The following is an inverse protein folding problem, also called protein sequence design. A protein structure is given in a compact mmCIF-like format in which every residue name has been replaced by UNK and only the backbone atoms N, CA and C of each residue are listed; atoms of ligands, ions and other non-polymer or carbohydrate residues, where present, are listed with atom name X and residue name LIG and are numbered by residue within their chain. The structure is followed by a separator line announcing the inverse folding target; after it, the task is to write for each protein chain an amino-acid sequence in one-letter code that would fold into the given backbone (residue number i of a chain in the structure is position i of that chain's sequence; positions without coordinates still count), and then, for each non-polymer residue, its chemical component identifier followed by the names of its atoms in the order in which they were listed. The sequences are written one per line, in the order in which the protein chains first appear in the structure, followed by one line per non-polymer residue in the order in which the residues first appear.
data_IF_530502910194
#
_entry.id   IF_530502910194
#
_cell.length_a   1.000
_cell.length_b   1.000
_cell.length_c   1.000
_cell.angle_alpha   90.00
_cell.angle_beta   90.00
_cell.angle_gamma   90.00
#
_symmetry.space_group_name_H-M   'P 1'
#
loop_
_entity.id
_entity.type
_entity.pdbx_description
1 polymer ?
#
# COMPACT_ATOMS: atom_id res chain seq x y z
N UNK A 1 -11.13 -30.05 -22.13
CA UNK A 1 -11.16 -28.48 -23.82
C UNK A 1 -11.41 -27.34 -23.23
N UNK A 2 -10.37 -27.03 -22.39
CA UNK A 2 -10.69 -25.42 -22.34
C UNK A 2 -9.47 -24.58 -22.24
N UNK A 3 -8.84 -23.81 -23.52
CA UNK A 3 -7.91 -23.37 -23.97
C UNK A 3 -6.97 -22.62 -22.74
N UNK A 4 -6.18 -22.82 -22.84
CA UNK A 4 -4.50 -22.75 -21.81
C UNK A 4 -3.65 -21.24 -22.76
N UNK A 5 -4.25 -20.28 -22.45
CA UNK A 5 -3.81 -19.20 -23.00
C UNK A 5 -2.42 -18.98 -22.43
N UNK A 6 -1.14 -19.34 -23.13
CA UNK A 6 -0.09 -19.05 -22.76
C UNK A 6 0.36 -17.61 -21.91
N UNK A 7 1.34 -17.16 -20.96
CA UNK A 7 1.36 -16.19 -20.49
C UNK A 7 3.06 -16.24 -21.07
N UNK A 8 3.34 -15.98 -22.21
CA UNK A 8 4.74 -16.06 -22.29
C UNK A 8 4.47 -14.19 -23.81
N UNK A 9 5.23 -13.78 -23.90
CA UNK A 9 5.35 -12.62 -24.43
C UNK A 9 4.29 -10.99 -24.38
N UNK A 10 5.15 -10.47 -23.09
CA UNK A 10 5.14 -9.37 -23.13
C UNK A 10 6.37 -8.51 -23.00
N UNK A 11 7.51 -8.73 -23.65
CA UNK A 11 8.59 -7.64 -24.20
C UNK A 11 8.51 -6.97 -25.53
N UNK A 12 7.96 -6.11 -25.73
CA UNK A 12 7.65 -5.30 -27.16
C UNK A 12 9.23 -4.59 -26.68
N UNK A 13 9.73 -5.20 -27.32
CA UNK A 13 11.21 -4.57 -28.13
C UNK A 13 10.73 -3.64 -29.14
N UNK A 14 10.96 -2.00 -28.66
CA UNK A 14 11.23 -0.98 -29.40
C UNK A 14 12.62 -0.38 -29.79
N UNK A 15 12.92 -1.11 -30.86
CA UNK A 15 13.85 -0.89 -31.72
C UNK A 15 13.12 0.85 -32.14
N UNK A 16 13.84 1.74 -31.46
CA UNK A 16 13.83 3.02 -32.35
C UNK A 16 15.35 3.21 -32.91
N UNK A 17 15.22 3.18 -34.11
CA UNK A 17 15.84 3.56 -35.57
C UNK A 17 16.46 5.21 -34.99
N UNK A 18 17.56 5.28 -34.52
CA UNK A 18 18.61 6.52 -34.11
C UNK A 18 18.92 7.55 -35.59
N UNK A 19 17.55 8.24 -35.84
CA UNK A 19 18.14 9.36 -36.49
C UNK A 19 17.07 10.61 -36.16
N UNK A 20 17.94 11.32 -35.23
CA UNK A 20 17.93 13.00 -35.60
C UNK A 20 17.21 13.85 -34.23
N UNK A 21 17.97 14.51 -33.62
CA UNK A 21 17.94 15.78 -32.92
C UNK A 21 18.38 16.28 -31.57
N UNK A 22 19.72 16.69 -31.23
CA UNK A 22 20.57 16.97 -30.29
C UNK A 22 19.61 17.81 -29.25
N UNK A 23 18.07 17.51 -28.84
CA UNK A 23 17.67 18.76 -28.33
C UNK A 23 16.63 17.95 -27.31
N UNK A 24 16.32 17.38 -27.10
CA UNK A 24 15.29 16.21 -26.23
C UNK A 24 16.23 15.94 -24.45
N UNK A 25 17.69 15.54 -24.76
CA UNK A 25 18.14 15.31 -23.73
C UNK A 25 18.28 16.35 -22.71
N UNK A 26 18.56 17.52 -23.32
CA UNK A 26 18.40 18.62 -22.21
C UNK A 26 17.38 18.95 -21.23
N UNK A 27 16.42 19.29 -21.76
CA UNK A 27 15.31 19.31 -21.15
C UNK A 27 14.90 18.37 -20.10
N UNK A 28 14.91 16.82 -20.27
CA UNK A 28 15.06 15.62 -19.59
C UNK A 28 16.05 15.76 -18.08
N UNK A 29 17.19 16.07 -18.92
CA UNK A 29 18.26 16.42 -17.96
C UNK A 29 17.73 17.75 -16.78
N UNK A 30 17.52 18.63 -17.57
CA UNK A 30 16.27 19.82 -16.29
C UNK A 30 15.56 19.07 -15.60
N UNK A 31 15.01 18.28 -16.04
CA UNK A 31 13.36 17.95 -15.46
C UNK A 31 13.96 16.78 -14.20
N UNK A 32 15.18 16.14 -14.25
CA UNK A 32 15.38 14.84 -13.79
C UNK A 32 16.26 15.88 -12.68
N UNK A 33 17.27 17.15 -12.41
CA UNK A 33 17.28 18.06 -11.51
C UNK A 33 16.72 18.72 -10.64
N UNK A 34 15.58 18.09 -10.42
CA UNK A 34 14.48 18.85 -9.36
C UNK A 34 15.06 18.80 -8.33
N UNK A 35 14.81 19.77 -7.20
CA UNK A 35 14.72 19.60 -6.06
C UNK A 35 13.55 19.00 -4.92
N UNK A 36 13.60 18.52 -3.86
CA UNK A 36 12.84 18.82 -2.74
C UNK A 36 11.95 19.90 -2.56
N UNK A 37 10.75 19.55 -2.22
CA UNK A 37 9.79 20.78 -1.92
C UNK A 37 9.71 21.01 -0.71
N UNK A 38 9.57 21.58 0.09
CA UNK A 38 9.02 22.35 1.46
C UNK A 38 7.87 22.78 1.23
N UNK A 39 7.26 22.54 2.54
CA UNK A 39 6.16 23.36 3.13
C UNK A 39 5.82 24.88 2.62
N UNK A 40 7.14 25.70 3.25
CA UNK A 40 7.15 26.95 2.98
C UNK A 40 6.99 27.50 1.78
N UNK A 41 8.00 26.71 0.43
CA UNK A 41 7.86 26.77 -1.11
C UNK A 41 6.21 26.22 -1.50
N UNK A 42 5.66 25.16 -0.78
CA UNK A 42 4.52 25.00 -1.42
C UNK A 42 3.32 25.69 -1.15
N UNK A 43 3.40 26.48 -0.06
CA UNK A 43 2.56 27.71 0.59
C UNK A 43 2.76 28.68 0.04
N UNK A 44 3.72 29.12 -1.07
CA UNK A 44 4.18 30.34 -1.98
C UNK A 44 3.59 30.09 -3.39
N UNK A 45 2.99 28.81 -3.36
CA UNK A 45 2.37 28.18 -4.54
C UNK A 45 3.24 27.14 -5.31
N UNK A 46 4.36 26.79 -4.78
CA UNK A 46 5.03 25.71 -5.76
C UNK A 46 4.37 24.74 -5.56
N UNK A 47 4.43 23.68 -6.47
CA UNK A 47 3.61 22.72 -6.49
C UNK A 47 4.64 21.14 -5.32
N UNK A 48 3.88 20.87 -5.20
CA UNK A 48 4.28 19.95 -4.22
C UNK A 48 5.16 18.42 -4.75
N UNK A 49 5.00 18.43 -5.90
CA UNK A 49 6.23 17.40 -6.35
C UNK A 49 7.07 18.03 -6.80
N UNK A 50 7.20 19.38 -6.97
CA UNK A 50 7.89 20.34 -7.63
C UNK A 50 8.01 20.52 -9.26
N UNK A 51 6.80 20.13 -9.54
CA UNK A 51 6.21 20.20 -11.13
C UNK A 51 6.67 21.43 -11.77
N UNK A 52 7.34 21.57 -12.67
CA UNK A 52 7.49 22.87 -13.11
C UNK A 52 6.39 23.47 -13.98
N UNK A 53 4.97 23.85 -13.73
CA UNK A 53 3.88 23.57 -14.76
C UNK A 53 3.94 24.97 -15.71
N UNK A 54 4.57 26.29 -14.78
CA UNK A 54 4.97 27.37 -15.70
C UNK A 54 5.98 27.49 -16.59
N UNK A 55 6.75 26.38 -17.20
CA UNK A 55 7.74 25.72 -17.97
C UNK A 55 7.27 24.72 -18.73
N UNK A 56 5.91 24.07 -18.35
CA UNK A 56 4.93 22.81 -19.57
C UNK A 56 4.28 23.94 -20.24
N UNK A 57 4.25 23.64 -21.62
CA UNK A 57 2.80 23.89 -22.56
C UNK A 57 1.67 23.72 -21.76
N UNK A 58 1.45 22.81 -20.43
CA UNK A 58 -0.13 22.36 -19.98
C UNK A 58 -0.16 23.12 -18.54
N UNK A 59 -1.25 23.41 -18.25
CA UNK A 59 -1.34 24.14 -16.60
C UNK A 59 -1.51 22.45 -16.01
N UNK A 60 -1.68 22.20 -14.80
CA UNK A 60 -2.15 21.44 -14.01
C UNK A 60 -3.70 21.36 -14.23
N UNK A 61 -4.41 21.95 -13.81
CA UNK A 61 -5.79 21.51 -14.42
C UNK A 61 -6.07 20.86 -15.51
N UNK A 62 -5.42 21.33 -16.62
CA UNK A 62 -5.52 20.73 -17.87
C UNK A 62 -4.76 19.17 -18.20
N UNK A 63 -3.76 19.15 -17.14
CA UNK A 63 -3.17 17.91 -17.06
C UNK A 63 -4.48 16.96 -16.47
N UNK A 64 -4.71 17.08 -15.33
CA UNK A 64 -5.42 16.25 -14.53
C UNK A 64 -6.96 15.92 -15.02
N UNK A 65 -7.23 17.26 -15.78
CA UNK A 65 -8.65 16.47 -16.96
C UNK A 65 -8.42 15.62 -18.02
N UNK A 66 -7.40 15.45 -18.72
CA UNK A 66 -6.64 14.62 -19.72
C UNK A 66 -6.38 13.51 -18.36
N UNK A 67 -5.44 13.47 -18.00
CA UNK A 67 -5.35 12.06 -16.46
C UNK A 67 -6.78 11.70 -16.45
N UNK A 68 -7.64 11.98 -15.99
CA UNK A 68 -8.90 11.33 -15.21
C UNK A 68 -9.52 10.51 -17.21
N UNK A 69 -9.66 11.69 -18.01
CA UNK A 69 -10.34 10.99 -18.84
C UNK A 69 -9.52 9.28 -19.74
N UNK A 70 -7.87 9.76 -19.75
CA UNK A 70 -7.26 8.79 -20.24
C UNK A 70 -6.96 7.73 -19.24
N UNK A 71 -7.14 7.71 -18.01
CA UNK A 71 -6.86 6.34 -17.04
C UNK A 71 -8.06 5.34 -17.54
N UNK A 72 -7.18 4.25 -17.62
CA UNK A 72 -8.53 2.96 -17.56
C UNK A 72 -8.10 2.26 -15.83
N UNK A 73 -9.09 2.07 -15.63
CA UNK A 73 -9.18 1.15 -14.43
C UNK A 73 -9.20 0.11 -14.73
N UNK A 74 -8.71 -1.04 -14.41
CA UNK A 74 -8.33 -2.35 -14.84
C UNK A 74 -9.58 -3.02 -13.96
N UNK A 75 -10.20 -3.59 -14.56
CA UNK A 75 -11.70 -4.61 -13.96
C UNK A 75 -11.71 -5.91 -14.25
N UNK A 76 -11.73 -6.95 -13.00
CA UNK A 76 -11.68 -8.24 -13.41
C UNK A 76 -13.25 -8.92 -13.72
N UNK A 77 -14.31 -8.20 -13.63
CA UNK A 77 -15.16 -8.33 -13.60
C UNK A 77 -15.98 -7.11 -14.68
N UNK A 78 -16.42 -7.27 -15.94
CA UNK A 78 -16.28 -6.08 -17.20
C UNK A 78 -17.77 -4.95 -16.27
N UNK A 79 -17.70 -3.59 -16.52
CA UNK A 79 -17.99 -2.58 -16.00
C UNK A 79 -18.62 -2.79 -14.44
N UNK A 80 -18.03 -3.19 -13.72
CA UNK A 80 -17.93 -3.39 -12.22
C UNK A 80 -17.67 -1.95 -11.92
N UNK A 81 -17.06 -0.93 -12.09
CA UNK A 81 -17.17 0.14 -11.66
C UNK A 81 -18.50 1.34 -12.09
N UNK A 82 -18.94 1.03 -13.44
CA UNK A 82 -19.78 1.22 -13.82
C UNK A 82 -21.15 1.15 -12.97
N UNK A 83 -21.42 0.29 -12.77
CA UNK A 83 -22.94 -0.54 -11.63
C UNK A 83 -23.05 0.07 -10.38
N UNK A 84 -21.34 0.45 -10.14
CA UNK A 84 -21.69 1.06 -8.12
C UNK A 84 -22.04 2.68 -8.15
N UNK A 85 -21.77 2.86 -9.10
CA UNK A 85 -21.89 4.60 -9.20
C UNK A 85 -23.14 5.04 -8.92
N UNK A 86 -24.58 4.24 -8.79
CA UNK A 86 -25.92 4.67 -8.22
C UNK A 86 -26.07 4.50 -6.85
N UNK A 87 -24.99 3.81 -5.89
CA UNK A 87 -24.73 3.35 -4.68
C UNK A 87 -24.16 4.02 -4.09
N UNK A 88 -22.97 4.70 -4.55
CA UNK A 88 -21.86 6.21 -3.92
C UNK A 88 -22.79 7.31 -3.10
N UNK A 89 -22.59 7.47 -2.04
CA UNK A 89 -22.91 8.65 -1.13
C UNK A 89 -22.33 9.33 -1.98
N UNK A 90 -22.87 11.09 -2.27
CA UNK A 90 -22.21 11.97 -2.26
C UNK A 90 -21.55 12.62 -1.15
N UNK A 91 -19.87 12.90 -1.24
CA UNK A 91 -19.53 13.04 -0.05
C UNK A 91 -19.27 14.54 0.08
N UNK A 92 -18.40 15.03 1.00
CA UNK A 92 -18.34 16.76 1.49
C UNK A 92 -17.05 16.71 0.91
N UNK A 93 -16.31 17.01 -0.14
CA UNK A 93 -15.05 17.60 0.09
C UNK A 93 -14.80 18.74 0.69
N UNK A 94 -13.57 18.65 1.89
CA UNK A 94 -13.48 20.09 2.51
C UNK A 94 -12.66 19.54 3.82
N UNK A 95 -12.58 18.37 3.85
CA UNK A 95 -11.34 18.22 4.70
C UNK A 95 -9.92 18.53 4.95
N UNK A 96 -9.42 18.77 6.06
CA UNK A 96 -7.67 19.54 6.28
C UNK A 96 -7.27 18.64 7.63
N UNK A 97 -7.19 17.60 7.03
CA UNK A 97 -6.91 16.93 8.16
C UNK A 97 -4.81 16.77 8.65
N UNK A 98 -4.65 16.49 7.33
CA UNK A 98 -3.19 16.09 7.20
C UNK A 98 -2.35 17.33 6.15
N UNK A 99 -1.52 18.28 6.92
CA UNK A 99 -0.96 19.08 5.56
C UNK A 99 0.26 18.68 5.14
N UNK A 100 0.65 18.86 4.08
CA UNK A 100 1.95 19.13 3.28
C UNK A 100 3.08 19.25 3.88
N UNK A 101 3.95 18.78 4.06
CA UNK A 101 5.18 18.96 5.27
C UNK A 101 6.25 19.20 4.29
N UNK A 102 6.94 18.15 3.18
CA UNK A 102 8.10 17.80 2.69
C UNK A 102 7.86 16.69 1.76
N UNK A 103 8.22 16.87 0.21
CA UNK A 103 8.82 15.89 -0.29
C UNK A 103 10.57 15.98 -0.60
N UNK A 104 10.65 14.28 -0.72
CA UNK A 104 11.72 13.92 -1.18
C UNK A 104 12.13 13.83 -2.40
N UNK A 105 13.21 13.92 -3.21
CA UNK A 105 13.38 13.62 -4.29
C UNK A 105 14.66 12.17 -4.45
N UNK A 106 15.36 12.31 -3.35
CA UNK A 106 16.25 11.20 -2.92
C UNK A 106 15.84 9.87 -2.66
N UNK A 107 14.14 9.95 -1.92
CA UNK A 107 13.75 8.58 -2.24
C UNK A 107 13.27 8.35 -3.20
N UNK A 108 13.19 6.88 -4.35
CA UNK A 108 13.06 6.73 -5.26
C UNK A 108 12.11 5.55 -5.12
N UNK A 109 10.57 5.14 -4.85
CA UNK A 109 10.36 4.33 -4.47
C UNK A 109 9.73 3.31 -5.74
N UNK A 110 10.12 1.97 -5.72
CA UNK A 110 9.65 1.15 -7.01
C UNK A 110 8.76 0.16 -6.89
N UNK A 111 7.77 0.01 -7.56
CA UNK A 111 6.49 -1.38 -7.67
C UNK A 111 6.91 -2.01 -9.12
N UNK A 112 6.60 -3.04 -8.74
CA UNK A 112 6.83 -4.15 -9.80
C UNK A 112 5.22 -5.19 -9.90
N UNK A 113 4.27 -4.67 -9.57
CA UNK A 113 3.32 -5.53 -9.87
C UNK A 113 2.14 -4.41 -10.08
N UNK A 114 1.07 -4.13 -10.87
CA UNK A 114 0.01 -3.04 -10.85
C UNK A 114 -1.28 -2.88 -9.67
N UNK A 115 -1.11 -3.78 -9.39
CA UNK A 115 -2.33 -4.18 -7.90
C UNK A 115 -1.12 -3.79 -6.73
N UNK A 116 -0.16 -4.39 -6.33
CA UNK A 116 -0.01 -4.99 -5.12
C UNK A 116 0.97 -3.60 -4.38
N UNK A 117 0.63 -2.60 -3.52
CA UNK A 117 0.52 -1.51 -2.73
C UNK A 117 1.45 -1.91 -1.67
N UNK A 118 1.56 -2.59 -1.02
CA UNK A 118 2.40 -2.63 0.70
C UNK A 118 3.85 -2.12 0.66
N UNK A 119 4.34 -1.53 0.28
CA UNK A 119 5.73 -1.23 0.04
C UNK A 119 6.12 0.14 0.57
N UNK A 120 5.72 0.72 1.71
CA UNK A 120 5.99 2.02 2.38
C UNK A 120 5.47 1.50 3.82
N UNK A 121 6.31 1.73 4.82
CA UNK A 121 6.42 1.13 6.06
C UNK A 121 7.20 2.63 7.00
N UNK A 122 6.10 3.46 8.05
CA UNK A 122 6.21 4.43 8.69
C UNK A 122 6.29 3.12 9.93
N UNK A 123 7.40 3.09 10.81
CA UNK A 123 7.94 2.99 12.26
C UNK A 123 8.19 3.92 13.16
N UNK A 124 8.19 5.08 12.85
CA UNK A 124 7.69 6.40 13.60
C UNK A 124 7.69 7.55 12.82
N UNK A 125 7.44 8.43 13.53
CA UNK A 125 6.96 9.55 13.19
C UNK A 125 8.38 10.49 11.75
N UNK A 126 9.39 9.55 12.04
CA UNK A 126 10.94 10.00 11.44
C UNK A 126 10.92 8.76 10.26
N UNK A 127 10.90 7.70 10.89
CA UNK A 127 11.52 6.56 10.17
C UNK A 127 10.78 5.65 9.25
N UNK A 128 10.95 5.55 8.13
CA UNK A 128 10.29 5.20 6.86
C UNK A 128 11.11 4.03 6.05
N UNK A 129 10.61 2.57 5.92
CA UNK A 129 11.25 1.84 5.18
C UNK A 129 10.57 1.39 3.95
N UNK A 130 10.84 1.48 2.62
CA UNK A 130 10.55 1.09 1.43
C UNK A 130 11.42 0.42 0.37
N UNK A 131 10.84 0.08 -0.20
CA UNK A 131 11.33 -0.79 -1.71
C UNK A 131 12.03 0.31 -2.37
N UNK A 132 12.93 0.32 -3.18
CA UNK A 132 13.23 1.16 -4.30
C UNK A 132 14.72 0.30 -5.06
N UNK A 133 14.18 -0.26 -6.32
CA UNK A 133 14.55 -1.60 -7.17
C UNK A 133 14.46 -2.67 -6.22
N UNK A 134 15.74 -3.24 -5.79
CA UNK A 134 15.82 -4.67 -5.21
C UNK A 134 16.08 -4.24 -4.08
N UNK A 135 16.32 -3.18 -3.75
CA UNK A 135 16.53 -2.67 -2.12
C UNK A 135 15.61 -2.39 -1.32
N UNK A 136 15.46 -2.51 0.04
CA UNK A 136 14.49 -2.00 1.16
C UNK A 136 15.55 -0.77 1.45
N UNK A 137 14.88 0.42 1.44
CA UNK A 137 15.61 1.73 1.54
C UNK A 137 14.54 1.92 3.32
N UNK A 138 15.43 2.66 4.10
CA UNK A 138 15.20 3.38 5.27
C UNK A 138 15.56 4.49 5.39
N UNK A 139 14.66 5.69 5.01
CA UNK A 139 14.50 6.82 5.10
C UNK A 139 14.04 7.85 6.69
N UNK A 140 14.90 8.52 6.71
CA UNK A 140 14.94 9.42 8.18
C UNK A 140 14.73 10.52 7.74
N UNK A 141 13.56 11.04 8.09
CA UNK A 141 12.61 12.84 7.84
C UNK A 141 13.96 13.77 8.37
N UNK A 142 13.59 12.89 10.10
CA UNK A 142 14.69 14.07 10.91
C UNK A 142 16.49 14.37 10.61
N UNK A 143 16.94 12.70 9.83
CA UNK A 143 18.44 13.55 9.44
C UNK A 143 18.47 13.77 8.21
N UNK A 144 17.29 13.36 7.01
CA UNK A 144 17.47 13.77 5.97
C UNK A 144 18.20 12.08 5.54
N UNK A 145 18.67 11.25 5.84
CA UNK A 145 19.46 10.11 5.87
C UNK A 145 18.68 9.53 5.04
N UNK A 146 19.33 8.36 3.67
CA UNK A 146 18.89 7.40 2.98
C UNK A 146 19.87 6.46 3.31
N UNK A 147 19.36 5.39 3.81
CA UNK A 147 20.34 4.13 3.93
C UNK A 147 19.75 3.06 3.54
N UNK A 148 20.56 1.82 2.70
CA UNK A 148 20.46 0.73 2.34
C UNK A 148 20.47 -0.83 3.80
N UNK A 149 18.97 -1.00 3.89
CA UNK A 149 18.85 -2.14 4.70
C UNK A 149 19.17 -3.46 4.59
N UNK A 150 18.81 -3.67 3.26
CA UNK A 150 18.64 -5.25 2.31
C UNK A 150 18.47 -5.13 1.23
N UNK A 151 19.55 -5.74 0.46
CA UNK A 151 19.67 -6.06 -0.86
C UNK A 151 19.08 -7.09 -1.82
N UNK A 152 18.33 -7.18 -2.36
CA UNK A 152 17.73 -8.75 -2.65
C UNK A 152 18.47 -8.64 -4.62
N UNK A 153 18.88 -7.60 -4.72
CA UNK A 153 19.73 -7.94 -6.17
C UNK A 153 20.45 -9.08 -5.79
N UNK A 154 21.67 -9.22 -4.79
CA UNK A 154 22.40 -9.84 -4.93
C UNK A 154 21.84 -11.26 -3.97
N UNK A 155 23.01 -11.65 -3.34
CA UNK A 155 22.46 -13.36 -2.31
C UNK A 155 21.93 -12.63 -0.90
N UNK A 156 20.84 -12.94 -0.32
CA UNK A 156 19.96 -12.86 0.46
C UNK A 156 20.07 -14.79 1.49
N UNK A 157 20.50 -14.33 2.48
CA UNK A 157 20.41 -15.84 3.06
C UNK A 157 20.60 -15.60 4.29
N UNK A 158 20.12 -16.28 5.46
CA UNK A 158 19.69 -16.11 6.51
C UNK A 158 20.81 -16.59 7.55
N UNK A 159 21.44 -16.18 8.71
CA UNK A 159 22.57 -15.93 9.18
C UNK A 159 22.06 -16.36 10.66
N UNK A 160 20.94 -17.14 11.29
CA UNK A 160 20.40 -17.66 12.07
C UNK A 160 20.10 -18.74 11.50
N UNK A 161 20.17 -19.83 12.80
CA UNK A 161 19.49 -21.28 12.13
C UNK A 161 17.93 -21.72 12.91
N UNK A 162 17.00 -21.19 12.01
CA UNK A 162 15.61 -21.86 12.58
C UNK A 162 14.90 -22.97 12.10
N UNK A 163 13.95 -23.69 12.46
CA UNK A 163 13.91 -24.72 11.80
C UNK A 163 12.86 -24.62 10.08
N UNK A 164 12.64 -25.35 9.24
CA UNK A 164 12.61 -24.70 7.92
C UNK A 164 12.79 -23.38 7.56
N UNK A 165 14.16 -22.96 7.67
CA UNK A 165 14.75 -21.81 7.10
C UNK A 165 15.54 -22.46 5.71
N UNK A 166 15.28 -21.66 4.80
CA UNK A 166 16.58 -22.03 3.77
C UNK A 166 17.98 -21.41 3.90
N UNK A 167 18.86 -22.00 4.53
CA UNK A 167 20.28 -21.87 4.82
C UNK A 167 20.64 -21.32 3.24
N UNK A 168 20.43 -21.80 2.03
CA UNK A 168 21.07 -20.99 0.68
C UNK A 168 20.55 -19.91 0.55
N UNK A 169 19.31 -19.46 1.12
CA UNK A 169 18.98 -18.25 0.70
C UNK A 169 18.37 -18.10 -0.36
N UNK A 170 18.02 -16.40 -0.93
CA UNK A 170 17.47 -16.77 -2.36
C UNK A 170 18.74 -15.27 -3.22
N UNK A 171 18.28 -15.23 -4.42
CA UNK A 171 19.30 -14.39 -5.63
C UNK A 171 18.40 -13.69 -6.12
N UNK A 172 18.61 -12.11 -6.47
CA UNK A 172 17.59 -11.43 -7.74
C UNK A 172 15.86 -11.76 -7.02
N UNK A 173 15.88 -11.93 -6.07
CA UNK A 173 14.34 -11.91 -5.47
C UNK A 173 13.46 -10.33 -5.48
N UNK A 174 12.36 -10.30 -6.48
CA UNK A 174 11.60 -9.19 -6.75
C UNK A 174 10.78 -9.25 -5.72
N UNK A 175 10.67 -8.20 -4.83
CA UNK A 175 9.85 -8.08 -3.48
C UNK A 175 8.27 -7.47 -3.92
N UNK A 176 7.50 -8.20 -3.57
CA UNK A 176 5.48 -7.99 -3.82
C UNK A 176 5.34 -6.97 -2.91
N UNK A 177 5.37 -7.41 -1.68
CA UNK A 177 5.35 -7.09 -0.34
C UNK A 177 6.14 -6.36 0.64
N UNK A 178 6.10 -5.74 1.67
CA UNK A 178 6.85 -5.36 2.62
C UNK A 178 5.70 -5.54 3.92
N UNK A 179 6.40 -5.53 5.43
CA UNK A 179 5.80 -5.19 6.44
C UNK A 179 6.81 -5.06 7.51
N UNK A 180 6.98 -3.94 8.11
CA UNK A 180 8.09 -3.06 9.04
C UNK A 180 6.82 -3.37 10.38
N UNK A 181 7.66 -3.55 11.87
CA UNK A 181 6.81 -3.24 12.90
C UNK A 181 7.58 -3.85 13.89
N UNK A 182 8.23 -2.84 15.15
CA UNK A 182 8.62 -2.98 16.30
C UNK A 182 9.74 -3.93 15.82
N UNK A 183 10.69 -3.38 15.21
CA UNK A 183 12.03 -3.76 14.85
C UNK A 183 11.93 -4.43 14.19
N UNK A 184 11.04 -5.61 13.43
CA UNK A 184 11.21 -6.56 12.46
C UNK A 184 10.49 -6.28 11.46
N UNK A 185 11.48 -6.66 10.43
CA UNK A 185 10.64 -6.29 8.85
C UNK A 185 10.72 -8.17 8.10
N UNK A 186 9.39 -7.80 7.60
CA UNK A 186 8.91 -9.03 6.74
C UNK A 186 8.66 -8.45 5.30
N UNK A 187 10.08 -9.26 4.41
CA UNK A 187 9.83 -9.34 3.10
C UNK A 187 8.96 -10.27 1.91
N UNK A 188 8.10 -10.11 1.13
CA UNK A 188 7.48 -11.63 0.22
C UNK A 188 7.74 -11.49 -0.82
N UNK A 189 7.86 -12.14 -1.80
CA UNK A 189 8.56 -11.84 -3.00
C UNK A 189 7.31 -13.05 -3.78
N UNK A 190 7.44 -12.51 -5.32
CA UNK A 190 6.92 -12.93 -6.46
C UNK A 190 7.00 -14.54 -6.73
N UNK A 191 7.47 -15.72 -5.72
CA UNK A 191 7.79 -16.76 -6.03
C UNK A 191 7.96 -17.56 -4.64
N UNK A 192 7.05 -16.80 -4.19
CA UNK A 192 6.33 -17.60 -2.46
C UNK A 192 7.36 -17.07 -1.71
N UNK A 193 8.25 -16.42 -1.95
CA UNK A 193 9.85 -16.20 -0.72
C UNK A 193 9.57 -15.05 0.41
N UNK A 194 10.04 -15.70 1.58
CA UNK A 194 9.98 -14.95 2.69
C UNK A 194 11.14 -14.82 2.94
N UNK A 195 11.45 -13.51 3.69
CA UNK A 195 12.84 -12.94 4.43
C UNK A 195 12.12 -12.51 5.37
N UNK A 196 12.63 -12.47 6.53
CA UNK A 196 13.13 -11.82 8.07
C UNK A 196 13.74 -11.65 8.58
N UNK A 197 13.78 -10.08 9.01
CA UNK A 197 15.43 -9.54 9.49
C UNK A 197 14.80 -8.58 10.65
N UNK A 198 15.35 -8.71 12.07
CA UNK A 198 15.77 -7.92 13.24
C UNK A 198 16.38 -6.63 12.35
N UNK A 199 16.07 -5.29 12.87
CA UNK A 199 16.58 -4.47 12.52
C UNK A 199 17.69 -3.60 13.42
N UNK A 200 17.56 -4.41 14.11
CA UNK A 200 18.83 -4.33 15.51
C UNK A 200 19.96 -4.97 15.15
N UNK A 201 19.72 -6.61 14.22
CA UNK A 201 20.61 -7.35 13.83
C UNK A 201 21.44 -6.67 12.50
N UNK A 202 22.75 -7.31 12.43
CA UNK A 202 23.80 -7.28 10.79
C UNK A 202 22.85 -8.17 9.53
N UNK A 203 22.71 -9.65 10.31
CA UNK A 203 22.19 -10.54 9.26
C UNK A 203 20.48 -10.60 8.99
N UNK A 204 20.19 -11.02 7.85
CA UNK A 204 18.96 -11.68 8.24
C UNK A 204 18.68 -12.76 9.00
N UNK A 205 17.46 -12.73 9.43
CA UNK A 205 17.29 -13.87 10.61
C UNK A 205 16.69 -15.22 9.99
N UNK A 206 15.41 -15.32 9.52
CA UNK A 206 15.06 -16.45 8.79
C UNK A 206 14.85 -16.06 7.48
N UNK A 207 15.24 -17.07 6.22
CA UNK A 207 14.40 -17.53 4.46
C UNK A 207 13.31 -18.53 4.82
N UNK A 208 12.25 -18.51 4.24
CA UNK A 208 11.76 -19.61 3.68
C UNK A 208 10.85 -19.42 2.33
N UNK A 209 10.48 -20.46 1.86
CA UNK A 209 9.75 -20.35 0.69
C UNK A 209 7.80 -21.03 1.09
N UNK A 210 7.23 -20.29 1.00
CA UNK A 210 5.29 -20.81 1.73
C UNK A 210 5.21 -21.74 0.94
N UNK A 211 5.44 -21.39 -0.35
CA UNK A 211 5.09 -22.44 -1.02
C UNK A 211 5.28 -22.73 -2.86
N UNK A 212 5.13 -23.62 -3.53
CA UNK A 212 5.97 -23.70 -4.37
C UNK A 212 4.93 -23.59 -5.70
N UNK A 213 4.28 -23.51 -5.45
CA UNK A 213 3.46 -23.45 -6.99
C UNK A 213 3.80 -22.44 -7.63
N UNK A 214 3.27 -22.51 -9.08
CA UNK A 214 3.74 -21.69 -10.38
C UNK A 214 2.99 -20.22 -9.61
N UNK A 215 1.98 -20.04 -9.40
CA UNK A 215 1.76 -19.06 -9.00
C UNK A 215 1.51 -18.50 -7.31
N UNK A 216 2.78 -18.10 -6.72
CA UNK A 216 3.79 -18.68 -5.58
C UNK A 216 3.49 -17.04 -4.99
N UNK A 217 2.80 -15.53 -5.38
CA UNK A 217 3.23 -14.31 -5.02
C UNK A 217 2.63 -14.44 -3.68
N UNK A 218 3.76 -13.91 -2.90
CA UNK A 218 3.28 -13.32 -1.60
C UNK A 218 2.55 -11.88 -1.26
N UNK A 219 1.12 -11.65 -1.80
CA UNK A 219 0.10 -10.42 -2.18
C UNK A 219 0.62 -9.89 -0.80
N UNK A 220 0.82 -9.78 0.57
CA UNK A 220 0.61 -9.27 1.83
C UNK A 220 0.92 -9.81 2.74
N UNK A 221 1.92 -8.90 3.63
CA UNK A 221 1.82 -9.15 5.02
C UNK A 221 1.40 -8.59 6.08
N UNK A 222 1.25 -8.96 7.11
CA UNK A 222 1.12 -8.48 8.08
C UNK A 222 1.47 -8.38 9.36
N UNK A 223 2.05 -7.86 10.25
CA UNK A 223 2.93 -8.34 11.52
C UNK A 223 1.86 -7.48 12.73
N UNK A 224 1.46 -8.68 13.86
CA UNK A 224 0.55 -8.20 14.76
C UNK A 224 1.37 -9.17 15.77
N UNK A 225 0.98 -8.73 17.30
CA UNK A 225 0.75 -8.81 18.70
C UNK A 225 -0.53 -9.90 18.86
N UNK A 226 0.29 -11.16 19.04
CA UNK A 226 -0.81 -11.90 19.78
C UNK A 226 -1.52 -11.22 21.29
N UNK A 227 -2.51 -11.65 21.68
CA UNK A 227 -2.70 -11.37 23.16
C UNK A 227 -2.12 -11.81 23.95
N UNK A 228 -1.55 -13.20 23.99
CA UNK A 228 -0.78 -13.78 25.12
C UNK A 228 0.65 -13.59 25.14
N UNK A 229 1.23 -12.41 24.18
CA UNK A 229 1.96 -11.90 24.29
C UNK A 229 2.99 -12.64 23.01
N UNK A 230 4.30 -12.27 22.46
CA UNK A 230 4.65 -13.07 21.45
C UNK A 230 4.18 -12.15 19.80
N UNK A 231 5.13 -12.08 19.20
CA UNK A 231 4.95 -11.34 17.50
C UNK A 231 4.65 -12.67 16.70
N UNK A 232 3.52 -12.03 15.91
CA UNK A 232 3.25 -12.97 14.97
C UNK A 232 3.41 -12.10 13.27
N UNK A 233 3.31 -13.14 12.08
CA UNK A 233 3.01 -12.38 10.94
C UNK A 233 1.98 -13.13 10.17
N UNK A 234 1.24 -12.91 9.59
CA UNK A 234 0.16 -12.94 8.38
C UNK A 234 0.67 -13.00 7.14
N UNK A 235 1.08 -13.98 6.26
CA UNK A 235 1.28 -14.22 4.86
C UNK A 235 -0.08 -14.42 3.61
N UNK A 236 -0.31 -13.41 3.21
CA UNK A 236 -1.73 -13.57 1.84
C UNK A 236 -0.75 -14.28 0.73
N UNK A 237 -1.27 -15.15 0.42
CA UNK A 237 -0.44 -16.15 -0.95
C UNK A 237 -1.28 -16.07 -2.19
N UNK A 238 -1.16 -15.93 -3.27
CA UNK A 238 -1.65 -16.02 -4.72
C UNK A 238 -2.19 -17.38 -4.48
N UNK A 239 -1.69 -18.49 -4.07
CA UNK A 239 -1.84 -20.02 -3.93
C UNK A 239 -3.16 -20.53 -3.33
N UNK A 240 -3.96 -19.46 -2.99
CA UNK A 240 -5.22 -19.45 -2.05
C UNK A 240 -4.93 -19.35 -0.30
N UNK A 241 -3.64 -19.07 -0.58
CA UNK A 241 -3.45 -19.76 0.75
C UNK A 241 -3.11 -18.60 1.91
N UNK A 242 -3.33 -18.55 3.33
CA UNK A 242 -2.94 -17.81 4.24
C UNK A 242 -1.91 -18.75 5.30
N UNK A 243 -0.88 -17.93 5.69
CA UNK A 243 0.22 -18.66 6.92
C UNK A 243 0.50 -17.83 7.78
N UNK A 244 0.06 -18.47 8.80
CA UNK A 244 0.68 -17.17 10.07
C UNK A 244 2.10 -18.61 10.55
N UNK A 245 3.04 -17.46 11.07
CA UNK A 245 4.33 -17.64 11.66
C UNK A 245 4.42 -17.04 12.84
N UNK A 246 4.71 -17.68 13.75
CA UNK A 246 5.65 -17.04 15.05
C UNK A 246 6.99 -15.94 14.95
N UNK A 247 7.17 -15.24 15.33
CA UNK A 247 9.06 -14.35 15.15
C UNK A 247 9.56 -14.43 15.91
N UNK A 248 9.84 -15.57 17.12
CA UNK A 248 10.31 -16.30 17.72
C UNK A 248 11.40 -17.15 17.53
N UNK A 249 10.69 -18.01 16.91
CA UNK A 249 11.77 -19.40 16.25
C UNK A 249 10.96 -19.05 14.81
N UNK A 250 10.23 -18.75 14.15
CA UNK A 250 10.06 -18.72 12.47
C UNK A 250 9.34 -19.58 12.18
N UNK A 251 8.32 -20.47 13.20
CA UNK A 251 7.53 -21.91 12.67
C UNK A 251 6.47 -21.08 11.93
N UNK A 252 6.15 -22.25 11.05
CA UNK A 252 4.36 -22.00 9.89
C UNK A 252 3.81 -22.49 11.38
N UNK A 253 2.68 -21.84 12.10
CA UNK A 253 1.65 -21.89 13.47
C UNK A 253 0.30 -22.35 12.76
N UNK A 254 -0.51 -22.10 11.14
CA UNK A 254 -1.44 -22.47 10.72
C UNK A 254 -1.15 -21.82 9.51
N UNK A 255 -1.91 -22.65 8.61
CA UNK A 255 -1.93 -23.03 6.87
C UNK A 255 -3.83 -22.62 6.66
N UNK A 256 -4.50 -22.00 6.23
CA UNK A 256 -5.34 -22.02 6.00
C UNK A 256 -5.40 -21.63 4.37
N UNK A 257 -6.42 -22.49 3.64
CA UNK A 257 -6.90 -22.89 2.44
C UNK A 257 -8.13 -21.86 2.38
N UNK A 258 -8.43 -21.38 1.10
CA UNK A 258 -9.58 -20.61 0.64
C UNK A 258 -10.11 -21.19 -0.93
N UNK A 259 -11.01 -20.65 -1.43
CA UNK A 259 -11.46 -21.27 -2.95
C UNK A 259 -10.95 -20.09 -4.01
N UNK A 260 -10.19 -19.22 -3.79
CA UNK A 260 -9.24 -18.12 -4.58
C UNK A 260 -8.15 -17.70 -4.30
N UNK A 261 -7.65 -16.79 -4.50
CA UNK A 261 -6.28 -16.42 -4.35
C UNK A 261 -6.28 -15.49 -3.60
N UNK A 262 -5.55 -15.28 -2.49
CA UNK A 262 -6.00 -14.52 -1.14
C UNK A 262 -5.04 -13.28 -1.54
N UNK A 263 -5.55 -11.74 -1.61
CA UNK A 263 -4.90 -10.59 -2.12
C UNK A 263 -4.28 -9.94 -0.49
N UNK A 264 -5.14 -9.86 0.37
CA UNK A 264 -5.14 -9.25 1.48
C UNK A 264 -5.84 -9.72 2.54
N UNK A 265 -5.03 -9.55 3.85
CA UNK A 265 -5.74 -10.04 5.37
C UNK A 265 -5.29 -9.19 5.88
N UNK A 266 -6.60 -8.52 6.82
CA UNK A 266 -6.21 -7.85 7.77
C UNK A 266 -6.54 -8.31 9.62
N UNK A 267 -5.71 -8.58 10.75
CA UNK A 267 -6.60 -8.90 12.10
C UNK A 267 -7.55 -7.66 12.73
N UNK A 268 -8.11 -8.52 13.20
CA UNK A 268 -9.03 -7.80 14.38
C UNK A 268 -8.11 -7.29 15.36
N UNK A 269 -8.50 -5.98 15.81
CA UNK A 269 -7.99 -5.07 17.32
C UNK A 269 -7.79 -6.83 18.20
N UNK A 270 -9.10 -7.08 18.55
CA UNK A 270 -8.58 -8.66 19.62
C UNK A 270 -8.36 -9.43 19.55
N UNK A 271 -7.68 -9.51 18.08
CA UNK A 271 -6.96 -10.79 17.33
C UNK A 271 -7.76 -11.80 17.22
N UNK A 272 -9.56 -12.01 17.02
CA UNK A 272 -10.00 -13.09 16.97
C UNK A 272 -10.90 -13.44 15.43
N UNK A 273 -10.61 -12.26 14.70
CA UNK A 273 -11.37 -12.08 13.42
C UNK A 273 -10.38 -11.90 12.59
N UNK A 274 -10.12 -12.23 11.32
CA UNK A 274 -9.41 -11.91 9.90
C UNK A 274 -10.69 -11.72 9.15
N UNK A 275 -10.34 -10.79 8.29
CA UNK A 275 -10.56 -9.87 7.63
C UNK A 275 -10.30 -10.62 5.99
N UNK A 276 -10.43 -11.56 5.23
CA UNK A 276 -9.85 -12.38 4.08
C UNK A 276 -10.16 -11.54 2.56
N UNK A 277 -9.58 -11.22 1.95
CA UNK A 277 -10.39 -10.40 0.67
C UNK A 277 -9.19 -11.09 -0.17
N UNK A 278 -9.63 -11.27 -1.89
CA UNK A 278 -8.79 -11.81 -2.79
C UNK A 278 -9.25 -11.75 -4.30
N UNK A 279 -9.31 -12.87 -4.71
CA UNK A 279 -10.03 -12.95 -6.20
C UNK A 279 -11.28 -13.19 -6.00
N UNK A 280 -12.71 -12.46 -5.41
CA UNK A 280 -13.54 -12.68 -5.55
C UNK A 280 -14.52 -11.53 -4.94
N UNK A 281 -15.39 -11.30 -5.27
CA UNK A 281 -16.43 -10.23 -5.35
C UNK A 281 -16.89 -9.94 -3.22
N UNK A 282 -17.24 -11.33 -2.90
CA UNK A 282 -17.46 -11.41 -1.05
C UNK A 282 -15.74 -11.56 -0.35
N UNK A 283 -15.75 -10.27 0.76
CA UNK A 283 -15.04 -10.90 1.62
C UNK A 283 -15.42 -12.06 2.16
N UNK A 284 -14.24 -12.66 3.28
CA UNK A 284 -14.42 -13.64 3.82
C UNK A 284 -14.26 -13.09 5.79
N UNK A 285 -15.11 -12.99 6.81
CA UNK A 285 -14.52 -12.83 8.14
C UNK A 285 -14.21 -14.35 8.69
N UNK A 286 -12.98 -15.03 9.10
CA UNK A 286 -12.29 -15.43 9.66
C UNK A 286 -12.33 -16.12 11.12
N UNK A 287 -12.19 -17.10 11.78
CA UNK A 287 -12.04 -17.29 13.18
C UNK A 287 -10.05 -17.35 12.87
N UNK A 288 -9.70 -16.91 13.79
CA UNK A 288 -8.08 -16.61 13.68
C UNK A 288 -7.21 -18.10 14.28
N UNK A 289 -8.15 -18.65 15.08
CA UNK A 289 -7.85 -19.85 15.97
C UNK A 289 -7.60 -20.87 15.23
N UNK A 290 -9.04 -21.35 14.64
CA UNK A 290 -9.67 -22.29 13.94
C UNK A 290 -9.90 -22.44 12.00
N UNK A 291 -9.60 -21.02 12.22
CA UNK A 291 -9.45 -21.26 10.41
C UNK A 291 -11.01 -21.15 9.25
N UNK A 292 -11.99 -21.32 10.54
CA UNK A 292 -13.75 -21.54 9.82
C UNK A 292 -13.94 -19.84 9.58
N UNK A 293 -14.35 -19.59 8.38
CA UNK A 293 -15.28 -18.86 8.13
C UNK A 293 -16.64 -18.39 9.24
N UNK A 294 -16.45 -17.13 9.35
CA UNK A 294 -17.65 -16.46 10.60
C UNK A 294 -18.33 -15.85 9.73
N UNK A 295 -18.71 -14.87 8.63
CA UNK A 295 -19.51 -14.81 8.15
C UNK A 295 -18.64 -14.46 6.49
N UNK A 296 -19.61 -14.38 5.57
CA UNK A 296 -19.07 -13.27 4.30
C UNK A 296 -19.92 -12.14 4.03
N UNK A 297 -19.03 -11.26 3.40
CA UNK A 297 -19.01 -9.96 3.77
C UNK A 297 -19.77 -9.59 1.84
N UNK A 298 -21.24 -9.78 2.09
CA UNK A 298 -21.53 -9.46 0.37
C UNK A 298 -21.90 -8.08 -0.13
N UNK A 299 -21.32 -7.55 -0.99
CA UNK A 299 -22.02 -6.24 -2.01
C UNK A 299 -20.61 -5.57 -3.15
N UNK A 300 -19.56 -5.71 -2.70
CA UNK A 300 -19.18 -5.20 -4.00
C UNK A 300 -18.78 -6.14 -5.22
N UNK A 301 -18.78 -5.50 -6.32
CA UNK A 301 -19.12 -6.19 -7.56
C UNK A 301 -17.93 -6.61 -8.25
N UNK A 302 -16.49 -6.66 -7.59
CA UNK A 302 -14.74 -7.42 -8.29
C UNK A 302 -14.44 -7.59 -7.00
N UNK A 303 -12.85 -7.64 -7.60
CA UNK A 303 -11.99 -8.13 -6.30
C UNK A 303 -11.14 -6.98 -5.41
N UNK A 304 -11.00 -7.46 -4.44
CA UNK A 304 -10.52 -6.79 -3.15
C UNK A 304 -9.57 -7.07 -3.21
N UNK A 305 -8.59 -5.79 -2.76
CA UNK A 305 -7.58 -5.69 -2.79
C UNK A 305 -6.43 -5.50 -1.07
N UNK A 306 -7.77 -4.85 -0.81
CA UNK A 306 -7.11 -3.87 0.72
C UNK A 306 -8.23 -3.99 2.15
N UNK A 307 -7.79 -4.32 3.14
CA UNK A 307 -9.15 -4.48 4.45
C UNK A 307 -8.00 -3.73 5.23
N UNK A 308 -8.65 -3.17 6.02
CA UNK A 308 -8.48 -2.65 7.51
C UNK A 308 -9.41 -2.54 8.52
N UNK A 309 -8.89 -2.66 9.65
CA UNK A 309 -9.74 -2.35 11.16
C UNK A 309 -9.65 -1.04 11.52
N UNK A 310 -10.70 -0.52 12.10
CA UNK A 310 -10.97 0.03 12.90
C UNK A 310 -9.88 -0.14 13.93
N UNK A 311 -9.25 0.70 15.26
CA UNK A 311 -8.97 0.06 16.39
C UNK A 311 -10.01 -0.18 17.59
N UNK A 312 -11.33 0.10 17.11
CA UNK A 312 -12.49 -0.14 18.09
C UNK A 312 -12.56 -1.62 18.14
N UNK A 313 -12.29 -2.46 16.85
CA UNK A 313 -12.82 -3.44 16.81
C UNK A 313 -14.27 -3.93 15.89
N UNK A 314 -14.96 -3.02 16.36
CA UNK A 314 -16.19 -3.09 15.36
C UNK A 314 -16.55 -2.56 14.15
N UNK A 315 -15.78 -2.14 13.47
CA UNK A 315 -15.59 -1.52 11.97
C UNK A 315 -14.45 -2.01 11.59
N UNK A 316 -15.09 -2.64 10.27
CA UNK A 316 -13.78 -2.77 9.30
C UNK A 316 -14.04 -1.96 7.81
N UNK A 317 -13.06 -2.01 7.13
CA UNK A 317 -13.06 -1.58 5.37
C UNK A 317 -12.63 -2.56 4.84
N UNK A 318 -13.34 -2.51 3.43
CA UNK A 318 -12.13 -3.41 1.97
C UNK A 318 -11.92 -2.28 1.05
N UNK A 319 -11.36 -2.55 0.32
CA UNK A 319 -10.81 -1.88 -0.93
C UNK A 319 -10.84 -2.12 -2.17
N UNK A 320 -11.92 -2.16 -3.54
CA UNK A 320 -12.10 -3.32 -4.54
C UNK A 320 -11.77 -2.61 -5.54
N UNK A 321 -11.88 -3.49 -6.68
CA UNK A 321 -11.96 -2.85 -8.03
C UNK A 321 -13.22 -2.37 -8.72
N UNK A 322 -14.22 -2.42 -8.11
CA UNK A 322 -15.21 -2.09 -8.76
C UNK A 322 -15.20 -0.15 -7.85
N UNK A 323 -13.91 0.19 -8.44
CA UNK A 323 -13.69 1.77 -7.50
C UNK A 323 -14.72 2.39 -6.47
N UNK A 324 -14.67 1.24 -5.42
CA UNK A 324 -15.00 1.79 -4.16
C UNK A 324 -14.27 1.41 -3.20
N UNK A 325 -14.18 1.80 -1.82
CA UNK A 325 -14.39 1.13 -0.15
C UNK A 325 -15.59 1.30 0.36
N UNK A 326 -15.77 0.22 0.78
CA UNK A 326 -17.17 -0.35 1.36
C UNK A 326 -16.56 -0.25 2.68
N UNK A 327 -17.20 0.26 4.16
CA UNK A 327 -17.06 0.54 5.68
C UNK A 327 -18.11 -0.46 5.93
N UNK A 328 -17.77 -1.64 6.90
CA UNK A 328 -18.76 -2.42 7.20
C UNK A 328 -18.52 -2.81 8.67
N UNK A 329 -20.33 -2.65 9.78
CA UNK A 329 -20.29 -3.23 10.91
C UNK A 329 -20.37 -4.37 11.18
N UNK A 330 -19.28 -5.13 11.98
CA UNK A 330 -19.33 -6.80 12.16
C UNK A 330 -20.89 -7.05 12.56
N UNK A 331 -21.09 -6.11 13.43
CA UNK A 331 -22.35 -6.56 14.04
C UNK A 331 -23.75 -6.58 13.50
N UNK A 332 -23.63 -6.02 12.11
CA UNK A 332 -24.32 -6.01 10.91
C UNK A 332 -23.69 -5.94 9.70
N UNK A 333 -23.70 -7.07 8.64
CA UNK A 333 -23.08 -7.46 7.51
C UNK A 333 -24.23 -7.37 6.14
N UNK A 334 -25.08 -7.28 6.52
CA UNK A 334 -26.45 -7.16 5.92
C UNK A 334 -26.36 -6.06 4.75
N UNK A 335 -25.38 -4.84 4.82
CA UNK A 335 -25.33 -3.83 4.07
C UNK A 335 -24.12 -3.00 4.65
N UNK A 336 -23.09 -2.25 3.91
CA UNK A 336 -22.12 -1.32 4.22
C UNK A 336 -22.48 -0.41 4.84
N UNK A 337 -22.34 -0.07 6.40
CA UNK A 337 -22.17 1.37 6.91
C UNK A 337 -22.11 3.03 5.76
N UNK A 338 -20.88 2.72 4.89
CA UNK A 338 -20.54 3.59 3.85
C UNK A 338 -19.62 2.84 2.56
N UNK A 339 -20.44 4.02 1.62
CA UNK A 339 -19.58 2.97 0.42
C UNK A 339 -19.08 4.63 -0.58
N UNK A 340 -18.14 4.38 -0.31
CA UNK A 340 -16.87 5.37 -1.16
C UNK A 340 -16.64 5.65 -2.20
N UNK A 341 -16.55 6.06 -2.85
CA UNK A 341 -16.30 6.51 -4.56
C UNK A 341 -14.75 6.78 -3.99
N UNK A 342 -14.13 5.95 -5.04
CA UNK A 342 -12.20 6.60 -5.61
C UNK A 342 -12.70 7.70 -7.18
N UNK A 343 -12.09 8.13 -7.32
CA UNK A 343 -11.97 9.05 -8.23
C UNK A 343 -11.37 8.70 -9.97
N UNK A 344 -10.35 7.90 -9.30
CA UNK A 344 -9.91 7.03 -10.43
C UNK A 344 -9.83 5.51 -10.70
N UNK A 345 -9.26 4.98 -9.65
CA UNK A 345 -9.52 3.45 -9.87
C UNK A 345 -9.80 2.32 -8.85
N UNK A 346 -9.32 1.64 -8.10
CA UNK A 346 -8.95 0.40 -7.31
C UNK A 346 -8.80 1.18 -5.64
N UNK A 347 -8.90 0.98 -4.64
CA UNK A 347 -8.41 0.87 -3.40
C UNK A 347 -7.80 0.03 -3.50
N UNK A 348 -6.35 0.25 -3.08
CA UNK A 348 -5.10 -0.38 -3.09
C UNK A 348 -4.55 -0.85 -1.77
N UNK A 349 -4.65 0.36 -0.93
CA UNK A 349 -4.62 0.13 0.64
C UNK A 349 -5.41 0.88 1.34
N UNK A 350 -5.69 0.78 2.37
CA UNK A 350 -6.94 1.25 3.63
C UNK A 350 -5.71 1.20 4.79
N UNK A 351 -5.43 2.21 5.53
CA UNK A 351 -5.33 2.10 7.15
C UNK A 351 -6.02 3.09 7.87
N UNK A 352 -6.25 2.51 9.04
CA UNK A 352 -6.57 3.82 10.34
C UNK A 352 -5.92 3.72 11.11
N UNK A 353 -5.88 5.23 11.26
CA UNK A 353 -5.64 6.02 12.18
C UNK A 353 -5.40 4.83 13.95
N UNK A 354 -4.28 5.25 14.60
CA UNK A 354 -4.46 4.03 15.41
C UNK A 354 -5.50 4.77 16.53
N UNK A 355 -5.72 6.23 16.90
CA UNK A 355 -6.61 7.00 17.56
C UNK A 355 -8.34 6.81 17.10
N UNK A 356 -7.92 5.86 15.56
CA UNK A 356 -9.48 5.44 14.81
C UNK A 356 -9.91 6.96 14.69
N UNK A 357 -9.47 8.25 14.67
CA UNK A 357 -10.13 9.44 13.76
C UNK A 357 -10.67 9.11 12.19
N UNK A 358 -9.30 8.49 11.78
CA UNK A 358 -8.79 9.04 9.86
C UNK A 358 -8.82 7.25 9.89
N UNK A 359 -9.47 7.05 8.36
CA UNK A 359 -9.30 5.90 7.32
C UNK A 359 -8.37 7.17 6.32
N UNK A 360 -7.64 6.27 6.02
CA UNK A 360 -7.18 6.56 4.93
C UNK A 360 -6.88 5.60 3.81
N UNK A 361 -7.23 5.82 2.36
CA UNK A 361 -7.20 4.95 1.43
C UNK A 361 -6.49 5.44 0.20
N UNK A 362 -5.69 4.44 -0.35
CA UNK A 362 -4.76 5.06 -1.16
C UNK A 362 -5.38 4.21 -3.04
N UNK A 363 -5.53 5.41 -3.98
CA UNK A 363 -6.02 4.71 -5.34
C UNK A 363 -4.56 3.98 -5.91
N UNK A 364 -4.53 3.43 -7.30
CA UNK A 364 -3.23 2.79 -7.43
C UNK A 364 -2.77 4.16 -7.86
N UNK A 365 -2.97 5.04 -8.28
CA UNK A 365 -1.72 6.24 -8.73
C UNK A 365 -3.29 7.48 -8.05
N UNK A 366 -2.39 8.47 -7.99
CA UNK A 366 -2.65 10.78 -8.12
C UNK A 366 -3.55 10.49 -7.24
N UNK A 367 -4.44 10.05 -6.09
CA UNK A 367 -5.04 10.17 -5.07
C UNK A 367 -5.08 9.38 -3.57
N UNK A 368 -4.56 10.21 -2.47
CA UNK A 368 -5.03 9.14 -1.38
C UNK A 368 -6.38 10.38 -0.75
N UNK A 369 -7.18 9.99 0.14
CA UNK A 369 -8.34 9.98 0.39
C UNK A 369 -8.03 9.76 1.83
N UNK A 370 -8.43 10.67 3.26
CA UNK A 370 -8.65 10.60 4.38
C UNK A 370 -10.32 11.21 4.46
N UNK A 371 -10.97 10.26 5.11
CA UNK A 371 -11.78 10.14 5.57
C UNK A 371 -12.24 10.27 7.25
N UNK A 372 -13.03 11.15 7.05
CA UNK A 372 -12.97 11.29 9.25
C UNK A 372 -14.56 10.34 9.60
N UNK A 373 -14.21 9.74 10.70
CA UNK A 373 -14.77 8.26 10.89
C UNK A 373 -15.80 8.83 12.15
N UNK A 374 -15.18 10.03 12.63
CA UNK A 374 -16.31 10.87 13.65
C UNK A 374 -17.66 11.32 13.07
N UNK A 375 -17.17 11.62 11.54
CA UNK A 375 -18.44 12.57 10.52
C UNK A 375 -19.15 11.32 9.97
N UNK A 376 -19.24 9.98 10.59
CA UNK A 376 -19.43 8.78 9.36
C UNK A 376 -19.51 8.66 7.88
N UNK A 377 -17.49 8.59 7.91
CA UNK A 377 -17.15 9.17 6.65
C UNK A 377 -17.29 9.73 5.08
N UNK A 378 -18.21 10.72 5.74
CA UNK A 378 -19.07 12.57 4.92
C UNK A 378 -17.73 13.22 4.48
N UNK A 379 -16.59 13.04 5.48
CA UNK A 379 -16.22 14.67 5.09
C UNK A 379 -14.43 13.93 4.84
N UNK A 380 -14.48 14.17 3.33
CA UNK A 380 -12.71 13.62 2.70
C UNK A 380 -12.00 14.84 2.73
N UNK A 381 -10.87 14.93 3.14
CA UNK A 381 -9.40 15.23 2.44
C UNK A 381 -9.32 14.33 1.62
N UNK A 382 -8.66 15.17 -0.13
CA UNK A 382 -8.37 14.63 -1.21
C UNK A 382 -6.76 15.17 -1.17
N UNK A 383 -6.00 13.77 -1.12
CA UNK A 383 -4.53 14.73 -1.60
C UNK A 383 -3.87 14.10 -3.00
N UNK A 384 -4.31 15.04 -4.01
CA UNK A 384 -4.02 15.20 -5.45
C UNK A 384 -2.39 15.12 -5.75
N UNK A 385 -2.53 14.27 -6.89
CA UNK A 385 -1.00 14.30 -7.22
C UNK A 385 -0.62 13.56 -8.43
N UNK A 386 0.57 13.39 -8.61
CA UNK A 386 0.53 12.78 -10.19
C UNK A 386 1.49 11.53 -10.39
N UNK A 387 1.19 10.06 -10.69
CA UNK A 387 2.03 9.69 -10.23
C UNK A 387 1.08 8.26 -9.53
N UNK A 388 1.83 6.86 -9.52
CA UNK A 388 1.78 5.47 -9.27
C UNK A 388 2.21 5.90 -8.14
N UNK A 389 1.26 5.15 -6.91
CA UNK A 389 1.30 5.05 -5.73
C UNK A 389 2.36 3.59 -4.81
N UNK A 390 3.31 3.69 -4.80
CA UNK A 390 3.84 2.61 -3.92
C UNK A 390 3.54 2.21 -2.94
N UNK A 391 3.10 2.89 -1.98
CA UNK A 391 2.20 2.75 -0.59
C UNK A 391 2.26 3.85 0.25
N UNK A 392 1.22 3.68 1.04
CA UNK A 392 1.08 4.71 1.97
C UNK A 392 1.05 4.05 3.58
N UNK A 393 1.90 4.97 4.11
CA UNK A 393 1.81 4.90 5.83
C UNK A 393 1.73 6.02 6.33
N UNK A 394 0.86 5.29 7.84
CA UNK A 394 0.75 6.31 8.48
C UNK A 394 1.47 5.90 10.00
N UNK A 395 2.12 7.05 10.14
CA UNK A 395 2.75 6.69 11.77
C UNK A 395 2.28 6.46 12.99
N UNK A 396 3.17 5.27 13.91
CA UNK A 396 1.70 4.71 14.94
C UNK A 396 1.35 5.68 15.64
N UNK A 397 1.90 7.05 15.72
CA UNK A 397 1.72 8.06 16.54
C UNK A 397 0.66 8.70 16.30
N UNK A 398 0.27 8.13 14.60
CA UNK A 398 -0.39 9.25 14.05
C UNK A 398 -0.26 10.42 13.27
N UNK A 399 0.88 10.67 13.53
CA UNK A 399 1.25 12.02 13.82
C UNK A 399 1.96 12.73 12.11
N UNK A 400 2.08 11.45 11.32
CA UNK A 400 3.11 12.07 9.98
C UNK A 400 2.50 10.43 9.13
N UNK A 401 1.61 11.36 7.80
CA UNK A 401 1.67 10.24 6.72
C UNK A 401 2.54 10.52 5.44
N UNK A 402 3.19 9.30 4.97
CA UNK A 402 4.22 8.73 3.71
C UNK A 402 2.91 8.43 3.05
N UNK A 403 3.52 9.07 1.57
CA UNK A 403 2.83 8.21 0.28
C UNK A 403 4.02 8.32 -0.63
N UNK A 404 4.71 7.51 -1.14
CA UNK A 404 5.82 6.90 -1.66
C UNK A 404 4.93 6.86 -3.30
N UNK A 405 6.08 7.70 -3.98
CA UNK A 405 5.08 7.76 -5.57
C UNK A 405 6.32 7.45 -6.35
N UNK A 406 5.82 6.36 -7.52
CA UNK A 406 6.52 5.73 -8.59
C UNK A 406 6.79 6.20 -9.59
N UNK A 407 7.45 6.81 -10.40
CA UNK A 407 7.51 7.68 -11.37
C UNK A 407 8.77 8.03 -11.79
N UNK A 408 9.00 7.95 -13.36
CA UNK A 408 9.94 7.92 -13.99
C UNK A 408 10.70 9.61 -14.10
N UNK A 409 10.47 10.39 -13.50
CA UNK A 409 10.50 11.67 -13.44
C UNK A 409 10.46 12.16 -12.13
N UNK A 410 9.04 11.75 -11.74
CA UNK A 410 8.99 12.54 -10.16
C UNK A 410 8.34 11.79 -8.99
N UNK A 411 9.75 10.58 -9.52
CA UNK A 411 9.26 9.67 -8.21
C UNK A 411 9.93 10.30 -7.14
N UNK A 412 9.52 10.46 -5.51
CA UNK A 412 9.18 10.40 -4.51
C UNK A 412 8.52 10.17 -3.56
N UNK A 413 8.96 10.75 -2.23
CA UNK A 413 8.55 9.91 -0.90
C UNK A 413 7.75 11.91 -0.59
N UNK A 414 6.12 11.75 -0.52
CA UNK A 414 5.66 12.61 0.03
C UNK A 414 5.58 12.60 1.74
N UNK A 415 5.47 13.27 2.51
CA UNK A 415 5.04 13.61 3.90
C UNK A 415 4.37 14.81 4.19
N UNK A 416 3.06 14.47 4.28
CA UNK A 416 2.06 14.96 5.32
C UNK A 416 2.34 15.16 6.91
N UNK A 417 1.92 16.13 7.50
CA UNK A 417 1.78 15.98 8.87
C UNK A 417 0.27 16.17 9.32
N UNK A 418 -0.23 15.40 10.26
CA UNK A 418 -1.68 15.84 11.37
C UNK A 418 -1.59 17.10 11.44
N UNK A 419 -2.89 17.87 11.62
CA UNK A 419 -3.10 18.78 11.75
C UNK A 419 -4.32 18.61 13.23
N UNK A 420 -3.39 19.74 14.00
CA UNK A 420 -4.32 19.89 15.30
C UNK A 420 -5.27 20.78 15.25
N UNK A 421 -6.62 20.66 15.72
CA UNK A 421 -7.37 21.81 15.72
C UNK A 421 -7.15 22.49 17.49
N UNK A 422 -6.76 22.94 17.80
CA UNK A 422 -6.61 23.95 19.51
C UNK A 422 -7.47 24.97 19.48
N UNK A 423 -8.49 23.98 19.63
CA UNK A 423 -10.00 25.57 19.83
C UNK A 423 -9.87 26.08 20.67
N UNK A 424 -8.53 26.44 21.84
CA UNK A 424 -8.28 27.46 22.61
C UNK A 424 -7.02 28.52 22.08
N UNK A 425 -6.62 28.44 21.01
CA UNK A 425 -5.76 29.10 20.14
C UNK A 425 -6.12 29.64 19.03
N UNK A 426 -6.66 28.96 18.30
CA UNK A 426 -8.20 29.50 17.15
C UNK A 426 -8.86 30.78 17.37
N UNK A 427 -9.35 30.51 18.99
CA UNK A 427 -10.08 31.58 19.43
C UNK A 427 -9.76 32.97 19.75
N UNK A 428 -8.51 33.21 19.38
CA UNK A 428 -7.71 34.64 19.45
C UNK A 428 -7.40 35.56 18.42
N UNK A 429 -8.00 34.93 17.25
CA UNK A 429 -7.67 35.53 15.81
C UNK A 429 -8.51 35.67 14.97
#
# INVERSE_FOLDING_TARGET
MGDEGDMSDFVEDVEEENQGGDAGLDEYDMLTKMSDTSSAQARKGKDIQGIPWDRLNITREKYRLTRLEQYRNYENIPASGEAVDKECKQMQKGGNFYEFFHNTRLVKPTILHFQLRNLVWATSKHDVYLMSSYSVMHWSSLSGNLSEVLNFAGHVAPTEKHAGSLLEGFMQTQISTLAVKDNFLVAGGFQGELTCKSLDKKGVSFCTRTTYDDNAITNAVEIYDRLGGGMHFMASNNDCGIREYDMEKFQLLNHFRFPWPVNHTSISPDRRVVAVVGDHVDALLMDSQNGKTIAKVVGHLDYSFASAWHPDGRIFATGNQDKTSRVWDIRNLSSPIAVLKNNLGAARSIRFSSDGQFMVVAEPADFVHIYSTKADYKVRQEIDFFGEISGVSVSPDDESLYIGIWDRTYASLLQYNRRHAYGYLDSYF
#
